data_IF_691272815453
#
_entry.id   IF_691272815453
#
_cell.length_a   1.000
_cell.length_b   1.000
_cell.length_c   1.000
_cell.angle_alpha   90.00
_cell.angle_beta   90.00
_cell.angle_gamma   90.00
#
_symmetry.space_group_name_H-M   'P 1'
#
loop_
_entity.id
_entity.type
_entity.pdbx_description
1 polymer ?
#
# COMPACT_ATOMS: atom_id res chain seq x y z
N UNK A 1 36.46 -4.97 -14.26
CA UNK A 1 36.03 -5.04 -12.94
C UNK A 1 34.78 -3.92 -13.08
N UNK A 2 33.51 -4.45 -13.65
CA UNK A 2 32.41 -3.82 -14.03
C UNK A 2 31.63 -3.45 -12.92
N UNK A 3 32.02 -2.64 -12.05
CA UNK A 3 31.24 -2.68 -10.19
C UNK A 3 29.58 -2.51 -10.95
N UNK A 4 28.72 -3.59 -10.16
CA UNK A 4 27.58 -3.60 -10.10
C UNK A 4 26.87 -2.68 -9.33
N UNK A 5 26.00 -1.27 -9.63
CA UNK A 5 25.85 -0.20 -9.07
C UNK A 5 24.52 -1.14 -8.16
N UNK A 6 24.48 -0.93 -7.28
CA UNK A 6 23.70 -1.76 -6.07
C UNK A 6 22.44 -0.77 -6.06
N UNK A 7 20.88 -0.78 -7.06
CA UNK A 7 19.61 0.18 -6.86
C UNK A 7 18.89 -0.50 -6.06
N UNK A 8 19.09 0.33 -4.58
CA UNK A 8 17.99 0.02 -3.42
C UNK A 8 16.85 0.70 -4.28
N UNK A 9 15.84 -0.42 -4.03
CA UNK A 9 14.45 -0.55 -4.45
C UNK A 9 14.36 -0.12 -3.15
N UNK A 10 14.19 1.81 -2.84
CA UNK A 10 13.65 2.16 -1.80
C UNK A 10 12.03 1.82 -2.10
N UNK A 11 11.24 0.71 -1.37
CA UNK A 11 10.02 0.23 -1.22
C UNK A 11 9.40 1.60 0.11
N UNK A 12 8.62 2.33 0.43
CA UNK A 12 8.49 3.08 1.38
C UNK A 12 7.54 1.85 2.42
N UNK A 13 7.74 1.55 2.72
CA UNK A 13 7.48 0.19 4.24
C UNK A 13 6.39 1.31 5.10
N UNK A 14 4.78 1.06 4.81
CA UNK A 14 4.06 1.38 5.97
C UNK A 14 4.60 1.31 7.07
N UNK A 15 4.58 2.54 8.16
CA UNK A 15 4.64 2.49 9.65
C UNK A 15 4.35 1.66 10.55
N UNK A 16 2.55 1.00 10.31
CA UNK A 16 1.89 0.67 10.90
C UNK A 16 2.29 -0.97 10.61
N UNK A 17 2.67 -1.20 9.41
CA UNK A 17 2.87 -2.59 9.59
C UNK A 17 4.70 -3.34 10.45
N UNK A 18 5.81 -2.15 10.44
CA UNK A 18 6.61 -2.03 11.41
C UNK A 18 6.03 -2.57 12.98
N UNK A 19 5.17 -1.40 13.34
CA UNK A 19 4.46 -1.24 14.53
C UNK A 19 3.55 -2.84 14.83
N UNK A 20 2.84 -3.32 13.90
CA UNK A 20 2.42 -4.57 14.09
C UNK A 20 2.92 -5.46 14.05
N UNK A 21 4.09 -5.69 13.61
CA UNK A 21 5.06 -7.09 13.56
C UNK A 21 6.09 -6.71 14.52
N UNK A 22 6.00 -5.51 15.28
CA UNK A 22 6.65 -5.33 16.71
C UNK A 22 5.63 -5.32 17.67
N UNK A 23 4.47 -6.04 17.88
CA UNK A 23 3.33 -6.24 18.50
C UNK A 23 2.94 -4.72 19.65
N UNK A 24 3.09 -3.88 18.63
CA UNK A 24 2.91 -2.30 19.08
C UNK A 24 1.30 -1.89 18.94
N UNK A 25 0.98 -2.43 17.91
CA UNK A 25 -0.44 -2.34 17.23
C UNK A 25 -1.01 -3.61 17.26
N UNK A 26 -2.44 -3.85 17.22
CA UNK A 26 -3.50 -4.98 16.76
C UNK A 26 -3.99 -4.77 15.18
N UNK A 27 -3.91 -6.05 14.95
CA UNK A 27 -4.10 -6.19 13.37
C UNK A 27 -5.49 -5.00 12.89
N UNK A 28 -6.55 -4.68 14.10
CA UNK A 28 -7.29 -3.72 13.55
C UNK A 28 -6.84 -2.52 13.40
N UNK A 29 -5.99 -1.94 13.88
CA UNK A 29 -4.89 -0.65 14.14
C UNK A 29 -4.57 -0.45 12.64
N UNK A 30 -4.41 -1.17 11.06
CA UNK A 30 -3.77 -1.39 10.79
C UNK A 30 -4.18 -0.40 9.85
N UNK A 31 -4.12 0.58 9.04
CA UNK A 31 -4.14 0.99 8.27
C UNK A 31 -4.46 0.67 7.01
N UNK A 32 -5.25 0.61 6.05
CA UNK A 32 -5.41 0.02 4.45
C UNK A 32 -4.92 0.74 3.56
N UNK A 33 -3.50 0.44 2.92
CA UNK A 33 -3.40 1.15 1.85
C UNK A 33 -4.24 1.51 0.74
N UNK A 34 -5.16 1.34 0.40
CA UNK A 34 -5.73 1.99 -0.55
C UNK A 34 -6.70 3.28 0.19
N UNK A 35 -7.67 2.66 1.48
CA UNK A 35 -8.27 3.66 2.28
C UNK A 35 -7.75 4.54 2.95
N UNK A 36 -6.66 4.50 3.82
CA UNK A 36 -5.66 4.81 4.59
C UNK A 36 -6.61 4.74 5.93
N UNK A 37 -7.62 3.89 5.95
CA UNK A 37 -8.46 3.91 7.80
C UNK A 37 -8.68 2.59 8.24
N UNK A 38 -8.60 2.84 9.47
CA UNK A 38 -8.43 1.45 10.31
C UNK A 38 -10.02 1.73 11.45
N UNK A 39 -10.97 0.78 11.05
CA UNK A 39 -10.96 0.15 10.49
C UNK A 39 -11.17 0.19 8.75
N UNK A 40 -10.59 -0.66 8.37
CA UNK A 40 -11.03 -0.77 6.74
C UNK A 40 -12.28 -0.48 6.17
N UNK A 41 -12.97 0.88 5.26
CA UNK A 41 -14.18 0.88 4.84
C UNK A 41 -13.84 0.83 3.24
N UNK A 42 -13.69 0.35 2.53
CA UNK A 42 -13.75 0.00 1.44
C UNK A 42 -14.49 -0.27 0.92
N UNK A 43 -15.16 -0.44 -0.17
CA UNK A 43 -16.20 -0.97 -0.90
C UNK A 43 -15.87 -3.01 -0.93
N UNK A 44 -16.24 -3.63 -0.83
CA UNK A 44 -16.27 -5.08 -1.25
C UNK A 44 -15.51 -5.19 -2.66
N UNK A 45 -14.33 -5.81 -2.13
CA UNK A 45 -12.95 -6.30 -2.98
C UNK A 45 -13.85 -7.21 -4.52
N UNK A 46 -13.18 -6.57 -5.76
CA UNK A 46 -13.59 -6.91 -7.00
C UNK A 46 -14.80 -5.98 -7.18
N UNK A 47 -15.38 -5.02 -6.73
CA UNK A 47 -16.84 -4.58 -6.65
C UNK A 47 -16.28 -3.40 -7.88
N UNK A 48 -17.41 -2.52 -8.84
CA UNK A 48 -16.49 -1.84 -9.62
C UNK A 48 -16.62 -0.36 -8.62
N UNK A 49 -17.02 -0.35 -7.47
CA UNK A 49 -16.85 0.84 -6.65
C UNK A 49 -15.40 0.71 -6.24
N UNK A 50 -14.77 -0.50 -5.49
CA UNK A 50 -14.00 -1.23 -5.32
C UNK A 50 -12.78 -0.54 -6.19
N UNK A 51 -12.80 -0.70 -7.79
CA UNK A 51 -12.19 -0.29 -8.86
C UNK A 51 -12.02 0.89 -8.93
N UNK A 52 -12.84 1.87 -8.69
CA UNK A 52 -13.20 3.03 -8.91
C UNK A 52 -12.22 3.74 -7.58
N UNK A 53 -12.62 3.54 -6.53
CA UNK A 53 -11.50 4.11 -5.52
C UNK A 53 -10.29 3.89 -5.94
N UNK A 54 -9.47 2.75 -6.31
CA UNK A 54 -8.24 2.53 -6.78
C UNK A 54 -7.74 3.81 -8.23
N UNK A 55 -8.59 3.34 -8.90
CA UNK A 55 -8.57 4.41 -10.15
C UNK A 55 -8.44 5.96 -9.51
N UNK A 56 -9.20 6.48 -8.53
CA UNK A 56 -9.30 7.70 -7.91
C UNK A 56 -8.07 7.69 -7.18
N UNK A 57 -7.67 6.76 -6.03
CA UNK A 57 -6.47 6.81 -5.52
C UNK A 57 -5.08 7.10 -6.06
N UNK A 58 -4.87 6.10 -7.07
CA UNK A 58 -3.38 5.44 -8.17
C UNK A 58 -3.35 5.98 -9.08
N UNK A 59 -4.58 6.99 -9.40
CA UNK A 59 -4.69 7.76 -10.48
C UNK A 59 -3.58 7.04 -11.51
N UNK A 60 -3.98 6.53 -12.68
CA UNK A 60 -3.35 5.75 -13.54
C UNK A 60 -1.95 6.20 -14.16
N UNK A 61 -1.02 6.39 -13.22
CA UNK A 61 0.54 6.08 -14.13
C UNK A 61 0.82 4.89 -14.24
N UNK A 62 -0.22 4.46 -15.44
CA UNK A 62 0.41 3.26 -15.79
C UNK A 62 1.91 3.62 -16.83
N UNK A 63 2.33 2.80 -16.31
CA UNK A 63 3.74 2.70 -16.47
C UNK A 63 3.67 2.87 -18.30
N UNK A 64 3.42 3.57 -19.02
CA UNK A 64 4.11 3.71 -20.59
C UNK A 64 5.50 2.85 -20.67
N UNK A 65 4.95 1.74 -21.38
CA UNK A 65 6.05 0.80 -21.92
C UNK A 65 5.01 1.16 -23.50
#
# INVERSE_FOLDING_TARGET
MTSKKNRKSSVLWSPDLDAYASGRIDVSQIRCALCEQAPCACPEFGTKEYFALIDRRHGRTGGAR
#
